data_IF_182742872667
#
_entry.id   IF_182742872667
#
_cell.length_a   1.000
_cell.length_b   1.000
_cell.length_c   1.000
_cell.angle_alpha   90.00
_cell.angle_beta   90.00
_cell.angle_gamma   90.00
#
_symmetry.space_group_name_H-M   'P 1'
#
loop_
_entity.id
_entity.type
_entity.pdbx_description
1 polymer ?
#
# COMPACT_ATOMS: atom_id res chain seq x y z
N UNK A 1 -12.11 24.85 18.08
CA UNK A 1 -11.16 24.95 17.25
C UNK A 1 -10.85 23.60 17.18
N UNK A 2 -10.04 22.49 18.53
CA UNK A 2 -9.54 21.58 18.81
C UNK A 2 -10.38 20.43 17.99
N UNK A 3 -11.24 20.57 18.82
CA UNK A 3 -12.58 19.74 18.51
C UNK A 3 -12.45 19.45 16.90
N UNK A 4 -12.82 20.88 16.27
CA UNK A 4 -13.65 20.72 14.65
C UNK A 4 -11.82 19.52 13.89
N UNK A 5 -10.32 20.33 14.41
CA UNK A 5 -9.65 19.40 14.15
C UNK A 5 -9.51 17.92 14.61
N UNK A 6 -10.03 17.51 15.22
CA UNK A 6 -10.10 16.28 15.62
C UNK A 6 -11.29 15.69 15.19
N UNK A 7 -12.43 15.96 14.84
CA UNK A 7 -13.15 15.31 14.25
C UNK A 7 -12.91 15.23 12.62
N UNK A 8 -11.56 16.02 11.59
CA UNK A 8 -10.82 16.03 10.62
C UNK A 8 -9.97 15.28 10.45
N UNK A 9 -9.50 14.45 11.56
CA UNK A 9 -8.20 13.64 11.85
C UNK A 9 -8.41 12.43 10.61
N UNK A 10 -7.12 12.42 9.90
CA UNK A 10 -6.76 11.05 8.42
C UNK A 10 -7.56 10.04 9.59
N UNK A 11 -6.75 9.82 10.86
CA UNK A 11 -6.79 8.92 11.69
C UNK A 11 -7.89 8.66 12.11
N UNK A 12 -9.37 9.34 11.67
CA UNK A 12 -11.00 8.78 11.91
C UNK A 12 -11.32 7.99 11.03
N UNK A 13 -10.74 8.35 9.79
CA UNK A 13 -11.26 7.47 8.64
C UNK A 13 -11.02 6.00 8.41
N UNK A 14 -12.23 4.92 8.60
CA UNK A 14 -11.99 3.75 8.75
C UNK A 14 -10.70 3.55 7.72
N UNK A 15 -11.10 4.37 6.25
CA UNK A 15 -9.69 3.65 5.31
C UNK A 15 -8.41 3.62 6.16
N UNK A 16 -8.24 4.72 6.76
CA UNK A 16 -6.74 4.96 7.58
C UNK A 16 -6.60 4.32 8.56
N UNK A 17 -7.52 4.09 8.91
CA UNK A 17 -7.36 3.19 10.15
C UNK A 17 -6.82 1.51 9.49
N UNK A 18 -7.75 1.29 8.92
CA UNK A 18 -7.68 -0.51 7.95
C UNK A 18 -6.24 -0.04 7.63
N UNK A 19 -5.84 0.62 6.57
CA UNK A 19 -4.10 0.57 5.91
C UNK A 19 -3.40 0.78 7.21
N UNK A 20 -3.78 1.05 8.51
CA UNK A 20 -2.80 0.74 9.58
C UNK A 20 -2.44 -0.56 10.11
N UNK A 21 -3.05 -1.33 9.75
CA UNK A 21 -3.01 -3.17 9.34
C UNK A 21 -1.92 -3.49 9.15
N UNK A 22 -1.42 -2.83 7.82
CA UNK A 22 -0.34 -3.61 7.19
C UNK A 22 1.08 -2.62 7.75
N UNK A 23 1.14 -1.84 9.04
CA UNK A 23 2.07 -1.52 10.08
C UNK A 23 2.91 -2.46 10.33
N UNK A 24 4.22 -2.12 9.87
CA UNK A 24 5.03 -3.81 10.94
C UNK A 24 5.12 -3.41 12.41
N UNK A 25 4.83 -2.45 12.87
CA UNK A 25 4.47 -2.88 14.38
C UNK A 25 3.30 -3.41 14.82
N UNK A 26 2.34 -2.90 13.89
CA UNK A 26 1.42 -3.95 14.14
C UNK A 26 1.00 -5.22 13.83
N UNK A 27 1.88 -5.13 12.55
CA UNK A 27 2.12 -7.14 12.29
C UNK A 27 2.75 -7.57 13.60
N UNK A 28 3.66 -7.40 13.97
CA UNK A 28 5.18 -7.54 14.87
C UNK A 28 4.18 -7.56 16.63
N UNK A 29 4.18 -6.75 16.91
CA UNK A 29 3.35 -6.54 18.49
C UNK A 29 2.10 -6.92 18.91
N UNK A 30 1.23 -6.87 17.99
CA UNK A 30 -0.13 -6.53 18.30
C UNK A 30 -1.49 -7.23 17.37
N UNK A 31 -1.20 -8.40 16.83
CA UNK A 31 -1.53 -9.53 15.35
C UNK A 31 -3.29 -9.24 15.35
N UNK A 32 -3.82 -9.01 16.80
CA UNK A 32 -5.19 -8.70 16.84
C UNK A 32 -5.59 -7.13 16.83
N UNK A 33 -5.30 -6.33 17.51
CA UNK A 33 -5.27 -4.99 16.09
C UNK A 33 -4.75 -5.09 14.66
N UNK A 34 -4.24 -5.46 14.30
CA UNK A 34 -4.08 -5.51 12.99
C UNK A 34 -5.30 -6.04 12.29
N UNK A 35 -5.77 -7.61 12.54
CA UNK A 35 -6.92 -8.09 12.41
C UNK A 35 -8.19 -7.36 12.32
N UNK A 36 -8.01 -6.15 13.12
CA UNK A 36 -9.68 -5.90 13.56
C UNK A 36 -9.17 -4.71 12.54
N UNK A 37 -8.10 -4.03 12.19
CA UNK A 37 -7.90 -3.13 11.48
C UNK A 37 -8.34 -3.24 9.73
N UNK A 38 -7.33 -4.78 9.73
CA UNK A 38 -8.06 -5.21 8.37
C UNK A 38 -8.88 -5.21 7.80
N UNK A 39 -10.08 -6.08 8.88
CA UNK A 39 -11.72 -6.14 8.74
C UNK A 39 -11.96 -4.55 8.32
N UNK A 40 -12.10 -3.78 9.11
CA UNK A 40 -11.98 -2.00 8.70
C UNK A 40 -11.59 -1.51 7.51
N UNK A 41 -10.40 -2.14 6.42
CA UNK A 41 -10.17 -1.99 5.80
C UNK A 41 -11.24 -3.16 4.32
N UNK A 42 -11.22 -4.03 4.62
CA UNK A 42 -12.24 -4.60 3.52
C UNK A 42 -13.73 -3.95 3.44
N UNK A 43 -13.67 -3.35 4.94
CA UNK A 43 -15.45 -2.90 4.80
C UNK A 43 -15.81 -1.87 3.59
N UNK A 44 -14.99 -1.10 3.37
CA UNK A 44 -15.09 -0.21 2.04
C UNK A 44 -15.42 -0.53 0.98
N UNK A 45 -14.65 -1.55 0.65
CA UNK A 45 -14.57 -1.88 -1.05
C UNK A 45 -15.59 -3.14 -0.83
N UNK A 46 -16.04 -3.61 -0.14
CA UNK A 46 -17.22 -4.30 0.31
C UNK A 46 -18.74 -3.72 0.41
N UNK A 47 -18.56 -2.55 1.11
CA UNK A 47 -19.66 -1.72 0.43
C UNK A 47 -19.98 -1.31 -1.15
N UNK A 48 -18.85 -1.17 -1.40
CA UNK A 48 -18.78 -0.48 -3.07
C UNK A 48 -18.83 -1.47 -4.04
N UNK A 49 -19.49 -2.78 -3.66
CA UNK A 49 -19.68 -4.55 -4.16
C UNK A 49 -18.10 -4.40 -5.01
N UNK A 50 -17.50 -4.24 -4.93
CA UNK A 50 -16.04 -4.11 -5.50
C UNK A 50 -15.64 -5.64 -5.74
N UNK A 51 -15.69 -5.99 -4.24
CA UNK A 51 -15.20 -7.42 -4.01
C UNK A 51 -16.40 -7.92 -2.75
N UNK A 52 -16.50 -9.73 -3.66
CA UNK A 52 -17.29 -10.51 -3.11
C UNK A 52 -17.24 -10.89 -1.56
N UNK A 53 -18.21 -10.63 -0.27
CA UNK A 53 -18.34 -11.52 0.92
C UNK A 53 -17.34 -12.79 0.72
N UNK A 54 -17.72 -13.64 0.15
CA UNK A 54 -16.54 -14.66 0.51
C UNK A 54 -15.07 -14.71 0.17
N UNK A 55 -14.68 -13.60 -0.58
CA UNK A 55 -13.67 -13.14 -0.97
C UNK A 55 -12.82 -12.38 0.10
N UNK A 56 -13.70 -11.63 0.59
CA UNK A 56 -13.47 -10.93 1.80
C UNK A 56 -13.47 -11.72 3.30
N UNK A 57 -14.17 -12.40 3.06
CA UNK A 57 -13.96 -13.95 4.57
C UNK A 57 -12.26 -14.33 4.40
N UNK A 58 -12.38 -14.85 3.12
CA UNK A 58 -11.07 -15.68 2.89
C UNK A 58 -9.55 -14.73 3.08
N UNK A 59 -9.86 -13.61 2.52
CA UNK A 59 -8.77 -12.31 3.01
C UNK A 59 -8.52 -12.60 4.10
N UNK A 60 -9.93 -11.99 5.28
CA UNK A 60 -9.33 -12.24 6.49
C UNK A 60 -8.58 -13.30 7.23
N UNK A 61 -9.17 -14.55 6.58
CA UNK A 61 -8.57 -15.64 7.50
C UNK A 61 -6.93 -15.79 6.38
N UNK A 62 -6.66 -15.57 5.75
CA UNK A 62 -5.19 -15.19 5.05
C UNK A 62 -4.28 -14.72 6.29
N UNK A 63 -5.26 -13.69 6.36
CA UNK A 63 -4.13 -12.24 6.90
C UNK A 63 -4.03 -12.62 8.53
N UNK A 64 -4.82 -13.51 9.37
CA UNK A 64 -4.85 -14.38 10.43
C UNK A 64 -3.67 -15.08 10.54
N UNK A 65 -3.58 -16.14 9.05
CA UNK A 65 -2.78 -16.74 9.29
C UNK A 65 -1.11 -15.94 9.28
N UNK A 66 -1.20 -15.36 8.50
CA UNK A 66 -0.13 -14.47 7.85
C UNK A 66 0.39 -13.58 9.69
N UNK A 67 -0.47 -13.06 10.61
CA UNK A 67 -0.58 -12.66 11.25
C UNK A 67 0.20 -13.25 12.70
N UNK A 68 -0.32 -14.68 12.74
CA UNK A 68 -0.14 -15.57 13.78
C UNK A 68 1.50 -16.66 13.21
N UNK A 69 1.82 -16.02 11.94
CA UNK A 69 3.06 -17.02 11.46
C UNK A 69 4.28 -16.69 12.27
N UNK A 70 4.74 -17.73 12.70
CA UNK A 70 6.62 -17.38 13.64
C UNK A 70 7.51 -17.18 12.60
N UNK A 71 7.48 -17.19 10.97
CA UNK A 71 8.50 -17.06 10.24
C UNK A 71 8.30 -15.76 9.86
N UNK A 72 9.35 -14.91 11.24
CA UNK A 72 9.81 -13.67 10.80
C UNK A 72 10.29 -12.86 9.49
N UNK A 73 11.14 -13.76 8.51
CA UNK A 73 11.86 -14.01 7.69
C UNK A 73 10.33 -13.64 6.60
N UNK A 74 9.91 -14.08 6.51
CA UNK A 74 8.38 -14.04 5.78
C UNK A 74 7.46 -13.18 6.09
N UNK A 75 7.42 -12.55 7.09
CA UNK A 75 6.70 -11.48 7.91
C UNK A 75 7.17 -10.23 7.19
N UNK A 76 9.08 -10.46 6.62
CA UNK A 76 9.32 -9.18 6.76
C UNK A 76 10.09 -8.98 5.43
N UNK A 77 9.94 -9.45 4.51
CA UNK A 77 9.80 -10.10 3.15
C UNK A 77 8.54 -9.30 2.56
N UNK A 78 7.35 -9.64 3.34
CA UNK A 78 5.40 -9.05 2.73
C UNK A 78 5.69 -8.16 2.93
N UNK A 79 6.04 -7.12 4.19
CA UNK A 79 5.76 -5.93 4.30
C UNK A 79 6.44 -5.13 3.50
N UNK A 80 7.76 -5.45 2.91
CA UNK A 80 9.24 -4.78 2.03
C UNK A 80 8.27 -4.50 1.24
N UNK A 81 7.95 -5.61 0.10
CA UNK A 81 7.06 -5.78 -0.65
C UNK A 81 5.88 -4.99 -0.91
N UNK A 82 4.70 -4.88 -0.13
CA UNK A 82 3.96 -4.12 0.10
C UNK A 82 4.05 -2.52 0.22
N UNK A 83 4.92 -2.45 1.06
CA UNK A 83 5.14 -0.91 1.26
C UNK A 83 6.30 -0.12 -0.23
N UNK A 84 7.06 -1.44 -1.11
CA UNK A 84 7.57 -0.68 -2.42
C UNK A 84 6.39 -0.57 -3.40
N UNK A 85 5.44 -1.89 -3.45
CA UNK A 85 4.36 -1.72 -4.32
C UNK A 85 3.34 -0.11 -4.24
N UNK A 86 3.76 0.25 -2.78
CA UNK A 86 3.11 1.71 -2.59
C UNK A 86 3.70 3.02 -2.54
N UNK A 87 4.61 2.64 -2.65
CA UNK A 87 5.79 3.73 -2.96
C UNK A 87 5.95 3.79 -4.68
N UNK A 88 6.02 2.41 -5.40
CA UNK A 88 6.31 2.87 -6.94
C UNK A 88 4.20 3.70 -7.71
N UNK A 89 3.37 3.07 -6.75
CA UNK A 89 1.79 3.77 -7.05
C UNK A 89 2.16 5.28 -6.68
N UNK A 90 2.39 5.64 -5.72
CA UNK A 90 2.60 6.36 -4.83
C UNK A 90 3.64 7.83 -6.14
N UNK A 91 4.62 7.00 -6.45
CA UNK A 91 5.42 8.01 -7.08
C UNK A 91 5.22 8.32 -8.76
N UNK A 92 4.72 7.20 -9.12
CA UNK A 92 3.92 7.42 -10.79
C UNK A 92 2.74 7.65 -10.99
N UNK A 93 1.64 7.62 -9.87
CA UNK A 93 0.49 8.38 -10.40
C UNK A 93 0.33 9.55 -10.59
N UNK A 94 0.84 10.66 -10.14
CA UNK A 94 0.86 12.24 -10.30
C UNK A 94 1.55 12.43 -11.54
N UNK A 95 2.58 11.39 -11.97
CA UNK A 95 3.18 11.45 -13.36
C UNK A 95 2.36 11.12 -14.64
N UNK A 96 1.49 9.95 -14.47
CA UNK A 96 0.47 9.72 -15.48
C UNK A 96 -0.29 10.71 -15.17
N UNK A 97 -1.42 11.23 -13.82
CA UNK A 97 -1.92 12.09 -14.31
C UNK A 97 -1.74 13.50 -14.84
N UNK A 98 -0.51 14.23 -14.52
CA UNK A 98 0.32 14.91 -15.36
C UNK A 98 0.11 15.50 -16.69
N UNK A 99 0.40 13.72 -17.25
CA UNK A 99 0.75 13.51 -18.77
C UNK A 99 -0.35 14.19 -19.75
N UNK A 100 -0.12 15.14 -20.47
CA UNK A 100 -1.26 15.85 -21.34
C UNK A 100 -0.83 14.96 -22.59
N UNK A 101 -1.34 14.16 -23.70
CA UNK A 101 -0.94 13.72 -24.74
C UNK A 101 -0.89 14.74 -25.88
N UNK A 102 -0.66 15.56 -26.43
CA UNK A 102 -0.33 16.68 -26.89
C UNK A 102 0.56 17.42 -27.26
N UNK A 103 1.78 17.42 -26.21
CA UNK A 103 2.73 18.26 -25.67
C UNK A 103 4.13 17.95 -27.29
N UNK A 104 4.42 18.08 -28.22
CA UNK A 104 5.10 17.52 -29.67
C UNK A 104 6.94 17.59 -28.54
N UNK A 105 7.15 17.12 -27.63
CA UNK A 105 8.71 17.25 -27.11
C UNK A 105 8.63 15.77 -27.21
N UNK A 106 9.21 14.52 -28.08
CA UNK A 106 9.24 13.35 -27.82
C UNK A 106 11.11 13.40 -26.72
N UNK A 107 10.98 13.96 -25.76
CA UNK A 107 12.15 14.29 -25.15
C UNK A 107 11.40 14.08 -23.16
N UNK A 108 10.19 14.52 -23.42
CA UNK A 108 9.61 14.11 -21.65
C UNK A 108 9.09 12.79 -21.72
N UNK A 109 9.41 12.02 -20.86
CA UNK A 109 9.38 11.17 -19.34
C UNK A 109 7.94 10.50 -20.11
N UNK A 110 7.93 8.97 -20.48
CA UNK A 110 7.06 8.14 -20.70
C UNK A 110 6.46 7.73 -19.55
N UNK A 111 5.23 8.47 -19.23
CA UNK A 111 4.21 8.32 -18.15
C UNK A 111 4.31 6.95 -16.91
N UNK A 112 4.94 5.93 -17.86
CA UNK A 112 4.95 4.74 -16.78
C UNK A 112 6.30 4.13 -17.23
N UNK A 113 7.51 3.97 -15.86
CA UNK A 113 8.53 3.57 -16.11
C UNK A 113 8.55 1.93 -16.87
N UNK A 114 9.83 1.86 -17.13
CA UNK A 114 9.74 0.29 -17.89
C UNK A 114 10.04 -0.74 -16.75
N UNK A 115 9.27 -1.94 -16.86
CA UNK A 115 9.24 -2.95 -16.07
C UNK A 115 10.58 -3.39 -15.66
N UNK A 116 11.85 -3.39 -16.28
CA UNK A 116 13.21 -3.28 -15.46
C UNK A 116 13.44 -2.51 -14.40
N UNK A 117 13.08 -1.29 -14.98
CA UNK A 117 12.98 -0.06 -13.74
C UNK A 117 12.55 -0.89 -12.66
N UNK A 118 11.06 -1.45 -12.33
CA UNK A 118 10.32 -1.73 -11.22
C UNK A 118 11.11 -2.88 -10.85
N UNK A 119 11.52 -4.21 -11.46
CA UNK A 119 12.29 -4.98 -11.01
C UNK A 119 13.33 -5.22 -10.66
N UNK A 120 14.37 -3.81 -11.11
CA UNK A 120 15.63 -3.56 -10.05
C UNK A 120 15.27 -2.62 -8.81
N UNK A 121 14.13 -2.25 -9.33
CA UNK A 121 13.76 -1.09 -7.39
C UNK A 121 13.19 -2.38 -6.66
N UNK A 122 12.67 -3.74 -7.38
CA UNK A 122 12.25 -4.61 -6.04
C UNK A 122 13.31 -4.99 -5.33
N UNK A 123 14.52 -5.33 -5.82
CA UNK A 123 15.59 -6.29 -5.13
C UNK A 123 16.43 -4.92 -4.66
N UNK A 124 16.62 -3.41 -4.79
CA UNK A 124 17.31 -2.61 -4.52
C UNK A 124 17.06 -2.33 -2.90
N UNK A 125 17.44 -2.15 -2.13
CA UNK A 125 17.93 -1.78 -0.54
C UNK A 125 17.17 -0.38 0.01
N UNK A 126 16.29 0.21 -0.81
CA UNK A 126 15.46 1.42 -0.70
C UNK A 126 14.04 1.21 -0.62
N UNK A 127 13.12 2.16 -0.22
CA UNK A 127 11.57 2.14 -0.03
C UNK A 127 11.58 3.42 -0.64
N UNK A 128 12.03 4.00 -0.85
CA UNK A 128 11.74 4.91 -2.15
C UNK A 128 12.08 4.78 -3.90
N UNK A 129 11.15 4.90 -4.46
CA UNK A 129 11.25 4.53 -5.77
C UNK A 129 11.36 5.63 -6.53
N UNK A 130 12.16 5.91 -7.38
CA UNK A 130 12.85 6.08 -8.49
C UNK A 130 13.76 6.05 -9.81
N UNK A 131 13.71 6.50 -10.35
CA UNK A 131 13.58 5.88 -12.38
C UNK A 131 15.10 5.82 -12.69
N UNK A 132 15.84 6.54 -11.85
CA UNK A 132 17.54 6.57 -12.03
C UNK A 132 17.94 6.34 -10.46
N UNK A 133 18.42 5.81 -10.54
CA UNK A 133 19.68 5.40 -9.38
C UNK A 133 20.57 5.38 -9.54
N UNK A 134 22.02 6.38 -8.21
CA UNK A 134 22.91 5.88 -8.67
C UNK A 134 23.74 4.88 -8.52
N UNK A 135 24.65 4.51 -9.53
CA UNK A 135 25.30 3.48 -9.72
C UNK A 135 26.56 3.12 -9.30
#
# INVERSE_FOLDING_TARGET
MIAKLQGRSPLKQKAVRGLSSLDPCAIQHSPQLGQKRFSFLLEEPNHANIINDVLAENAKKEYSIFATSKNLSFKKYFVRLLMKSYAFVRSNVPKTMAFKTHTDSKEECAPCPEFSCFLYYLFAPTLVYRDNYPR
#
